data_IF_870877172968
#
_entry.id   IF_870877172968
#
_cell.length_a   1.000
_cell.length_b   1.000
_cell.length_c   1.000
_cell.angle_alpha   90.00
_cell.angle_beta   90.00
_cell.angle_gamma   90.00
#
_symmetry.space_group_name_H-M   'P 1'
#
loop_
_entity.id
_entity.type
_entity.pdbx_description
1 polymer ?
#
# COMPACT_ATOMS: atom_id res chain seq x y z
N UNK A 1 -21.77 -3.89 15.40
CA UNK A 1 -22.00 -5.62 15.20
C UNK A 1 -23.70 -5.82 15.30
N UNK A 2 -23.55 -6.75 14.98
CA UNK A 2 -25.29 -7.15 14.60
C UNK A 2 -25.01 -8.92 15.63
N UNK A 3 -26.24 -9.55 15.83
CA UNK A 3 -26.64 -10.32 16.73
C UNK A 3 -27.70 -11.27 15.99
N UNK A 4 -26.83 -12.27 15.14
CA UNK A 4 -27.85 -13.45 13.81
C UNK A 4 -28.69 -14.53 14.63
N UNK A 5 -29.43 -15.42 14.21
CA UNK A 5 -29.68 -16.47 14.99
C UNK A 5 -29.44 -17.31 13.97
N UNK A 6 -29.25 -19.01 14.75
CA UNK A 6 -28.97 -19.73 13.62
C UNK A 6 -28.85 -19.78 12.67
N UNK A 7 -30.50 -19.78 11.67
CA UNK A 7 -30.78 -20.12 10.80
C UNK A 7 -30.47 -18.93 9.71
N UNK A 8 -30.30 -17.78 10.37
CA UNK A 8 -29.47 -16.92 9.21
C UNK A 8 -28.20 -16.91 8.83
N UNK A 9 -27.61 -17.38 10.41
CA UNK A 9 -26.32 -17.26 9.93
C UNK A 9 -26.03 -18.74 8.82
N UNK A 10 -27.09 -20.21 9.58
CA UNK A 10 -26.46 -21.43 8.86
C UNK A 10 -26.53 -20.77 6.92
N UNK A 11 -28.02 -20.09 6.45
CA UNK A 11 -28.03 -19.21 5.60
C UNK A 11 -27.61 -18.97 4.75
N UNK A 12 -26.37 -18.06 5.51
CA UNK A 12 -25.17 -17.49 4.89
C UNK A 12 -24.02 -18.37 4.50
N UNK A 13 -23.86 -19.51 5.24
CA UNK A 13 -22.81 -20.52 5.30
C UNK A 13 -23.33 -21.29 3.75
N UNK A 14 -24.38 -21.91 3.78
CA UNK A 14 -25.22 -22.63 2.93
C UNK A 14 -24.41 -21.80 1.17
N UNK A 15 -25.00 -20.60 1.43
CA UNK A 15 -24.71 -19.60 -0.07
C UNK A 15 -22.78 -19.07 -0.12
N UNK A 16 -22.45 -20.03 1.01
CA UNK A 16 -20.87 -19.33 0.89
C UNK A 16 -20.98 -17.60 0.91
N UNK A 17 -21.30 -17.34 1.24
CA UNK A 17 -21.51 -15.66 1.82
C UNK A 17 -21.75 -15.03 0.54
N UNK A 18 -22.70 -15.46 -0.51
CA UNK A 18 -22.72 -15.31 -1.84
C UNK A 18 -22.91 -13.49 -1.88
N UNK A 19 -23.34 -12.53 -0.64
CA UNK A 19 -22.96 -11.34 -0.62
C UNK A 19 -21.64 -10.72 -0.75
N UNK A 20 -20.48 -10.84 -0.44
CA UNK A 20 -18.96 -10.36 -1.08
C UNK A 20 -19.32 -10.60 -3.11
N UNK A 21 -19.42 -11.63 -3.29
CA UNK A 21 -19.81 -11.39 -4.86
C UNK A 21 -20.67 -10.49 -5.67
N UNK A 22 -22.02 -10.38 -4.64
CA UNK A 22 -22.98 -9.75 -5.01
C UNK A 22 -22.30 -7.91 -5.07
N UNK A 23 -21.65 -7.56 -4.07
CA UNK A 23 -21.02 -6.00 -4.16
C UNK A 23 -20.49 -5.81 -4.54
N UNK A 24 -19.53 -7.11 -5.15
CA UNK A 24 -17.92 -6.78 -6.35
C UNK A 24 -18.73 -6.32 -7.67
N UNK A 25 -19.79 -7.40 -8.13
CA UNK A 25 -20.69 -6.57 -9.29
C UNK A 25 -21.32 -5.99 -8.77
N UNK A 26 -21.89 -5.04 -8.06
CA UNK A 26 -22.71 -3.67 -8.16
C UNK A 26 -21.45 -2.83 -8.19
N UNK A 27 -20.15 -2.58 -7.40
CA UNK A 27 -19.21 -1.97 -6.87
C UNK A 27 -18.58 -1.95 -8.70
N UNK A 28 -18.30 -3.09 -9.62
CA UNK A 28 -17.67 -2.70 -10.76
C UNK A 28 -19.16 -1.94 -11.80
N UNK A 29 -20.54 -2.07 -11.47
CA UNK A 29 -21.14 -1.36 -12.33
C UNK A 29 -21.18 0.00 -12.11
N UNK A 30 -20.76 0.59 -10.85
CA UNK A 30 -20.46 2.25 -10.97
C UNK A 30 -19.57 2.43 -10.83
N UNK A 31 -18.85 1.74 -11.25
CA UNK A 31 -16.86 2.34 -11.08
C UNK A 31 -16.02 2.95 -9.91
N UNK A 32 -16.98 2.23 -8.99
CA UNK A 32 -16.47 2.25 -7.96
C UNK A 32 -15.85 1.33 -6.85
N UNK A 33 -14.90 1.23 -6.13
CA UNK A 33 -13.90 0.23 -5.92
C UNK A 33 -14.54 -0.10 -4.42
N UNK A 34 -15.73 -0.89 -4.27
CA UNK A 34 -16.15 -1.19 -2.56
C UNK A 34 -15.95 -3.11 -2.49
N UNK A 35 -15.75 -3.31 -1.10
CA UNK A 35 -15.59 -4.86 -0.65
C UNK A 35 -15.97 -4.96 0.17
N UNK A 36 -15.91 -5.86 0.38
CA UNK A 36 -17.15 -6.04 2.13
C UNK A 36 -16.13 -7.15 3.04
N UNK A 37 -15.57 -6.89 3.79
CA UNK A 37 -15.04 -7.80 5.26
C UNK A 37 -15.91 -7.79 6.24
N UNK A 38 -16.21 -9.23 6.33
CA UNK A 38 -16.97 -9.81 7.69
C UNK A 38 -16.41 -10.76 8.45
N UNK A 39 -16.72 -10.74 10.06
CA UNK A 39 -16.53 -11.85 11.14
C UNK A 39 -17.69 -12.56 12.08
N UNK A 40 -17.70 -13.45 12.21
CA UNK A 40 -18.70 -13.91 12.55
C UNK A 40 -18.17 -15.05 13.63
N UNK A 41 -18.46 -15.01 15.23
CA UNK A 41 -18.16 -15.75 16.15
C UNK A 41 -19.32 -15.96 17.01
N UNK A 42 -19.32 -17.48 17.23
CA UNK A 42 -20.43 -17.96 17.76
C UNK A 42 -19.60 -19.44 19.22
N UNK A 43 -20.42 -19.87 19.40
CA UNK A 43 -20.35 -21.27 20.94
C UNK A 43 -20.52 -20.58 22.17
N UNK A 44 -20.56 -19.44 22.07
CA UNK A 44 -20.65 -19.20 23.78
C UNK A 44 -21.73 -18.20 24.12
N UNK A 45 -21.77 -18.53 25.40
CA UNK A 45 -23.09 -17.05 25.84
C UNK A 45 -22.73 -15.81 26.37
N UNK A 46 -21.40 -15.76 26.57
CA UNK A 46 -21.22 -14.54 26.76
C UNK A 46 -20.54 -14.00 26.18
N UNK A 47 -21.54 -12.63 26.19
CA UNK A 47 -21.00 -11.42 25.19
C UNK A 47 -19.85 -11.17 24.35
N UNK A 48 -18.91 -10.58 25.86
CA UNK A 48 -17.64 -10.02 25.98
C UNK A 48 -16.99 -11.04 25.01
N UNK A 49 -16.59 -11.71 25.14
CA UNK A 49 -16.01 -13.31 24.87
C UNK A 49 -16.45 -13.21 23.01
N UNK A 50 -17.51 -12.87 22.56
CA UNK A 50 -18.27 -13.35 21.45
C UNK A 50 -17.83 -11.70 20.45
N UNK A 51 -17.47 -10.60 21.65
CA UNK A 51 -17.03 -9.50 20.80
C UNK A 51 -15.39 -9.38 20.73
N UNK A 52 -15.07 -9.66 21.75
CA UNK A 52 -13.25 -9.75 21.22
C UNK A 52 -13.16 -10.62 20.34
N UNK A 53 -13.60 -11.71 20.76
CA UNK A 53 -13.45 -13.09 19.22
C UNK A 53 -13.99 -12.02 17.55
N UNK A 54 -15.06 -11.44 17.28
CA UNK A 54 -15.51 -11.19 16.41
C UNK A 54 -14.48 -9.62 15.88
N UNK A 55 -14.00 -9.09 17.10
CA UNK A 55 -12.85 -7.75 16.53
C UNK A 55 -11.42 -8.33 15.69
N UNK A 56 -11.37 -9.43 16.51
CA UNK A 56 -9.75 -10.04 16.43
C UNK A 56 -10.20 -10.26 14.94
N UNK A 57 -11.02 -11.39 14.61
CA UNK A 57 -11.43 -12.06 12.91
C UNK A 57 -11.92 -10.65 11.90
N UNK A 58 -12.10 -9.48 12.40
CA UNK A 58 -12.55 -8.77 11.74
C UNK A 58 -10.89 -8.23 11.20
N UNK A 59 -10.29 -7.68 12.30
CA UNK A 59 -8.47 -7.57 12.13
C UNK A 59 -8.15 -8.30 10.97
N UNK A 60 -8.00 -9.96 11.38
CA UNK A 60 -7.34 -10.78 10.49
C UNK A 60 -8.27 -10.88 9.48
N UNK A 61 -9.41 -10.55 9.00
CA UNK A 61 -10.36 -10.20 7.61
C UNK A 61 -9.40 -9.36 6.87
N UNK A 62 -9.21 -8.19 7.45
CA UNK A 62 -8.58 -7.10 6.90
C UNK A 62 -7.02 -7.20 6.60
N UNK A 63 -6.47 -7.91 7.50
CA UNK A 63 -5.05 -7.57 7.18
C UNK A 63 -4.38 -8.98 6.04
N UNK A 64 -5.67 -9.57 6.03
CA UNK A 64 -5.52 -10.37 4.57
C UNK A 64 -5.63 -10.43 3.15
N UNK A 65 -6.15 -9.06 3.46
CA UNK A 65 -6.50 -7.83 1.95
C UNK A 65 -7.96 -7.54 2.14
N UNK A 66 -8.70 -8.06 3.16
CA UNK A 66 -10.16 -8.02 3.13
C UNK A 66 -11.09 -8.56 1.99
N UNK A 67 -12.15 -8.21 1.60
CA UNK A 67 -13.06 -8.70 0.50
C UNK A 67 -13.13 -10.25 0.80
N UNK A 68 -13.14 -10.30 2.62
CA UNK A 68 -13.62 -12.27 2.79
C UNK A 68 -14.19 -11.98 4.28
N UNK A 69 -14.83 -12.94 4.70
CA UNK A 69 -15.60 -13.46 6.05
C UNK A 69 -14.44 -14.32 6.52
N UNK A 70 -14.46 -13.95 8.02
CA UNK A 70 -13.59 -14.71 8.89
C UNK A 70 -14.87 -15.12 9.82
N UNK A 71 -14.56 -16.70 10.10
CA UNK A 71 -15.55 -16.68 11.10
C UNK A 71 -15.08 -18.20 12.08
N UNK A 72 -15.37 -17.94 13.36
CA UNK A 72 -14.54 -19.21 14.10
C UNK A 72 -15.97 -19.45 15.50
N UNK A 73 -16.05 -20.58 15.80
CA UNK A 73 -16.34 -21.39 16.59
C UNK A 73 -15.62 -21.44 17.73
N UNK A 74 -15.86 -20.65 19.10
CA UNK A 74 -15.09 -20.78 20.70
C UNK A 74 -14.56 -22.20 20.60
N UNK A 75 -13.08 -22.70 20.65
CA UNK A 75 -12.46 -23.69 21.02
C UNK A 75 -12.11 -24.46 19.24
N UNK A 76 -12.66 -23.68 18.18
CA UNK A 76 -12.21 -24.50 17.02
C UNK A 76 -11.19 -23.30 16.16
N UNK A 77 -10.77 -24.09 15.01
CA UNK A 77 -9.98 -22.93 14.18
C UNK A 77 -10.46 -22.36 13.30
N UNK A 78 -10.03 -21.09 12.74
CA UNK A 78 -10.89 -19.72 12.08
C UNK A 78 -11.02 -20.48 10.52
N UNK A 79 -12.07 -20.23 9.84
CA UNK A 79 -12.44 -20.73 8.71
C UNK A 79 -12.61 -19.36 8.22
N UNK A 80 -12.31 -19.23 6.82
CA UNK A 80 -12.11 -17.95 5.64
C UNK A 80 -13.38 -18.31 4.57
N UNK A 81 -13.87 -17.51 4.22
CA UNK A 81 -14.68 -17.23 2.89
C UNK A 81 -14.29 -16.25 2.07
N UNK A 82 -14.14 -16.66 1.13
CA UNK A 82 -13.76 -15.41 -0.03
C UNK A 82 -12.18 -14.87 -0.10
N UNK A 83 -12.19 -13.95 -0.45
CA UNK A 83 -10.55 -13.21 -0.26
C UNK A 83 -10.20 -14.11 -1.74
N UNK A 84 -9.09 -13.63 -2.32
CA UNK A 84 -8.38 -13.80 -3.49
C UNK A 84 -8.70 -15.04 -4.05
N UNK A 85 -9.16 -15.22 -4.92
CA UNK A 85 -9.49 -16.52 -5.56
C UNK A 85 -8.01 -17.03 -6.12
N UNK A 86 -7.52 -18.28 -6.46
CA UNK A 86 -6.35 -18.15 -7.50
C UNK A 86 -6.04 -17.76 -8.60
N UNK A 87 -7.29 -17.29 -9.55
CA UNK A 87 -7.49 -16.16 -10.38
C UNK A 87 -7.04 -14.94 -9.96
N UNK A 88 -6.92 -14.19 -8.72
CA UNK A 88 -7.07 -12.60 -8.66
C UNK A 88 -5.32 -12.98 -8.20
N UNK A 89 -5.10 -14.12 -7.84
CA UNK A 89 -3.56 -14.10 -7.49
C UNK A 89 -2.74 -14.50 -8.84
N UNK A 90 -3.40 -14.67 -9.71
CA UNK A 90 -2.53 -15.14 -10.55
C UNK A 90 -2.59 -13.54 -11.85
N UNK A 91 -4.07 -12.96 -11.51
CA UNK A 91 -3.75 -11.62 -12.46
C UNK A 91 -2.79 -10.87 -11.56
N UNK A 92 -3.13 -10.93 -10.18
CA UNK A 92 -1.98 -9.94 -9.60
C UNK A 92 -0.37 -9.80 -9.59
N UNK A 93 -0.09 -11.39 -9.70
CA UNK A 93 1.29 -11.41 -10.35
C UNK A 93 1.54 -10.92 -11.31
N UNK A 94 0.76 -11.48 -12.67
CA UNK A 94 1.10 -10.98 -14.26
C UNK A 94 0.77 -8.92 -14.27
N UNK A 95 0.34 -8.76 -13.37
CA UNK A 95 0.22 -7.14 -13.12
C UNK A 95 1.23 -6.97 -12.39
N UNK A 96 2.23 -7.36 -11.39
CA UNK A 96 3.16 -6.98 -10.65
C UNK A 96 4.10 -6.95 -12.05
N UNK A 97 4.48 -7.73 -12.67
CA UNK A 97 5.74 -8.52 -13.77
C UNK A 97 5.37 -7.07 -14.67
N UNK A 98 4.59 -6.72 -15.18
CA UNK A 98 4.40 -6.09 -16.04
C UNK A 98 4.36 -4.71 -15.37
N UNK A 99 4.28 -4.05 -14.34
CA UNK A 99 4.33 -3.10 -13.76
C UNK A 99 6.66 -2.85 -13.64
N UNK A 100 6.51 -4.14 -12.59
CA UNK A 100 7.92 -4.31 -12.53
C UNK A 100 8.84 -3.97 -13.59
N UNK A 101 8.51 -4.60 -14.74
CA UNK A 101 9.05 -4.36 -16.49
C UNK A 101 8.79 -3.33 -16.81
N UNK A 102 7.93 -1.76 -16.48
CA UNK A 102 7.48 -0.93 -16.90
C UNK A 102 8.52 0.16 -16.12
N UNK A 103 8.63 0.09 -14.64
CA UNK A 103 9.48 0.38 -13.94
C UNK A 103 10.76 0.12 -14.28
N UNK A 104 11.52 -0.84 -14.38
CA UNK A 104 12.76 -1.43 -14.83
C UNK A 104 12.72 -0.23 -16.11
N UNK A 105 12.16 -0.02 -17.03
CA UNK A 105 12.33 0.39 -18.45
C UNK A 105 12.33 1.89 -18.15
N UNK A 106 11.52 2.59 -17.20
CA UNK A 106 11.42 4.09 -16.86
C UNK A 106 12.60 4.73 -16.13
N UNK A 107 13.09 3.43 -15.35
CA UNK A 107 14.85 3.45 -14.30
C UNK A 107 15.97 3.48 -15.93
N UNK A 108 16.04 2.43 -16.72
CA UNK A 108 16.99 2.61 -17.30
C UNK A 108 16.77 3.49 -18.59
N UNK A 109 15.95 4.24 -18.64
CA UNK A 109 15.64 5.39 -19.75
C UNK A 109 16.32 6.65 -18.85
N UNK A 110 16.11 6.60 -17.30
CA UNK A 110 16.75 7.91 -16.92
C UNK A 110 17.41 8.46 -17.09
N UNK A 111 18.14 9.41 -16.72
CA UNK A 111 19.77 10.01 -16.32
C UNK A 111 19.71 9.69 -14.76
N UNK A 112 19.24 10.48 -14.17
CA UNK A 112 19.01 9.98 -12.48
C UNK A 112 17.45 9.91 -12.00
N UNK A 113 17.18 9.18 -10.79
CA UNK A 113 16.01 8.87 -10.20
C UNK A 113 16.11 10.35 -8.66
N UNK A 114 14.64 10.25 -8.27
CA UNK A 114 14.28 10.69 -7.51
C UNK A 114 13.42 10.60 -6.78
N UNK A 115 13.48 10.24 -5.41
CA UNK A 115 12.63 9.90 -4.80
C UNK A 115 12.21 10.50 -3.23
N UNK A 116 10.56 10.91 -3.29
CA UNK A 116 10.29 11.31 -2.89
C UNK A 116 9.01 10.59 -1.70
N UNK A 117 8.62 10.95 -0.57
CA UNK A 117 7.97 10.40 0.18
C UNK A 117 6.41 11.21 0.99
N UNK A 118 6.00 11.04 1.64
CA UNK A 118 5.12 11.91 2.31
C UNK A 118 5.79 13.07 3.42
N UNK A 119 4.63 13.70 3.54
CA UNK A 119 5.70 15.40 4.29
C UNK A 119 5.72 14.79 6.09
N UNK A 120 5.28 13.85 6.66
CA UNK A 120 5.40 13.44 7.53
C UNK A 120 6.13 11.79 7.59
N UNK A 121 7.41 11.43 7.36
CA UNK A 121 7.68 10.18 6.90
C UNK A 121 7.79 9.26 7.92
N UNK A 122 7.21 7.90 7.92
CA UNK A 122 6.82 6.99 8.67
C UNK A 122 7.79 5.62 8.41
N UNK A 123 8.15 4.51 8.80
CA UNK A 123 8.87 4.07 8.68
C UNK A 123 8.97 2.91 7.22
N UNK A 124 7.77 3.06 6.96
CA UNK A 124 7.09 2.40 5.62
C UNK A 124 7.54 3.56 4.59
N UNK A 125 7.23 4.71 4.64
CA UNK A 125 8.29 5.38 3.57
C UNK A 125 9.31 5.57 3.71
N UNK A 126 10.33 6.08 4.48
CA UNK A 126 11.37 5.48 4.27
C UNK A 126 12.02 4.05 3.67
N UNK A 127 11.81 3.35 4.50
CA UNK A 127 11.82 1.80 3.98
C UNK A 127 11.87 1.17 2.50
N UNK A 128 10.18 2.17 2.09
CA UNK A 128 9.97 1.76 0.55
C UNK A 128 11.05 2.90 -0.41
N UNK A 129 11.27 4.05 0.08
CA UNK A 129 11.99 4.75 -0.81
C UNK A 129 13.27 4.25 -0.64
N UNK A 130 14.29 3.50 0.64
CA UNK A 130 15.63 3.08 0.20
C UNK A 130 15.47 1.75 -0.92
N UNK A 131 14.60 0.87 0.18
CA UNK A 131 14.47 -0.14 -1.26
C UNK A 131 14.55 0.21 -2.53
N UNK A 132 13.68 1.00 -3.10
CA UNK A 132 13.50 2.00 -4.64
C UNK A 132 14.64 2.39 -4.78
N UNK A 133 15.75 3.05 -3.78
CA UNK A 133 16.93 3.50 -4.31
C UNK A 133 18.25 2.41 -4.54
N UNK A 134 17.87 1.13 -3.86
CA UNK A 134 18.64 0.12 -3.91
C UNK A 134 17.96 -0.26 -5.59
N UNK A 135 17.05 -0.77 -5.62
CA UNK A 135 16.83 -1.32 -6.98
C UNK A 135 17.12 -0.33 -8.26
N UNK A 136 17.49 0.93 -8.00
CA UNK A 136 17.46 1.94 -9.18
C UNK A 136 18.80 2.01 -9.55
N UNK A 137 19.76 1.97 -8.18
CA UNK A 137 21.38 1.66 -8.04
C UNK A 137 21.85 0.60 -8.98
N UNK A 138 20.95 -0.52 -9.11
CA UNK A 138 21.73 -1.92 -9.78
C UNK A 138 21.57 -1.42 -11.31
N UNK A 139 21.00 -0.54 -11.53
CA UNK A 139 20.82 -0.43 -13.15
C UNK A 139 22.27 1.06 -13.52
N UNK A 140 22.65 1.42 -12.46
CA UNK A 140 23.55 2.09 -12.25
C UNK A 140 23.33 3.91 -12.48
N UNK A 141 22.31 4.04 -11.59
CA UNK A 141 21.70 5.16 -11.93
C UNK A 141 21.81 5.83 -10.65
N UNK A 142 22.50 7.48 -10.67
CA UNK A 142 22.62 8.04 -9.70
C UNK A 142 21.02 8.12 -8.99
N UNK A 143 20.79 7.87 -7.39
CA UNK A 143 19.84 8.04 -7.02
C UNK A 143 19.46 8.85 -5.76
N UNK A 144 18.50 10.17 -5.34
CA UNK A 144 18.81 10.84 -4.55
C UNK A 144 16.87 10.91 -3.77
N UNK A 145 17.40 10.80 -2.24
CA UNK A 145 15.86 10.95 -1.69
C UNK A 145 15.61 11.69 -0.85
N UNK A 146 14.10 12.43 -0.98
CA UNK A 146 13.82 13.60 0.01
C UNK A 146 13.70 13.35 1.03
N UNK A 147 13.93 13.49 2.02
CA UNK A 147 14.18 13.16 3.82
C UNK A 147 14.57 13.92 4.09
N UNK A 148 15.22 15.12 3.85
CA UNK A 148 15.12 16.09 4.71
C UNK A 148 14.28 17.39 4.31
N UNK A 149 13.04 17.10 3.73
CA UNK A 149 12.10 18.09 3.64
C UNK A 149 10.76 17.61 4.21
N UNK A 150 10.41 18.34 5.17
CA UNK A 150 9.18 17.67 5.95
C UNK A 150 9.13 17.20 7.51
N UNK A 151 8.11 16.08 8.03
CA UNK A 151 8.46 15.82 9.16
C UNK A 151 8.97 14.57 9.38
N UNK A 152 9.40 14.16 10.49
CA UNK A 152 9.56 12.41 10.66
C UNK A 152 9.15 12.26 11.70
N UNK A 153 8.54 10.77 11.78
CA UNK A 153 8.31 10.31 13.11
C UNK A 153 9.12 10.48 14.00
N UNK A 154 8.84 10.66 15.36
CA UNK A 154 10.03 10.55 16.39
C UNK A 154 10.86 9.26 16.11
N UNK A 155 10.47 8.02 16.58
CA UNK A 155 10.92 6.39 16.44
C UNK A 155 11.37 6.56 15.42
N UNK A 156 11.45 6.65 13.98
CA UNK A 156 12.38 6.84 12.95
C UNK A 156 13.41 7.77 12.94
N UNK A 157 13.27 9.04 13.16
CA UNK A 157 14.49 10.30 13.61
C UNK A 157 15.15 9.74 14.71
N UNK A 158 14.91 8.85 15.62
CA UNK A 158 15.76 8.22 16.63
C UNK A 158 16.63 7.18 15.99
N UNK A 159 16.02 6.06 15.05
CA UNK A 159 16.16 5.36 14.19
C UNK A 159 17.57 5.55 13.03
N UNK A 160 17.02 6.68 12.34
CA UNK A 160 17.92 7.28 11.56
C UNK A 160 19.06 8.01 12.32
N UNK A 161 19.18 8.38 12.84
CA UNK A 161 20.36 9.25 13.58
C UNK A 161 21.18 8.02 14.32
N UNK A 162 20.65 7.11 15.05
CA UNK A 162 21.20 6.00 15.38
C UNK A 162 22.80 5.46 14.05
N UNK A 163 21.48 5.35 12.96
CA UNK A 163 22.35 5.08 11.89
C UNK A 163 22.77 5.66 10.87
N UNK A 164 23.50 7.02 11.23
CA UNK A 164 23.47 7.82 10.28
C UNK A 164 24.78 7.81 9.71
N UNK A 165 25.34 6.89 10.26
CA UNK A 165 27.29 7.17 9.36
C UNK A 165 27.01 6.10 8.25
N UNK A 166 25.63 5.31 9.01
CA UNK A 166 25.92 3.65 7.39
C UNK A 166 25.10 4.59 6.58
N UNK A 167 24.11 5.06 6.94
CA UNK A 167 22.75 5.17 5.78
C UNK A 167 23.74 6.52 4.76
N UNK A 168 24.65 7.36 5.45
CA UNK A 168 24.48 8.22 4.51
C UNK A 168 25.75 7.96 4.14
N UNK A 169 26.68 6.86 3.78
CA UNK A 169 27.54 5.90 3.04
C UNK A 169 26.80 5.70 1.70
N UNK A 170 25.49 5.01 2.08
CA UNK A 170 24.68 4.14 0.97
C UNK A 170 23.68 5.00 0.47
N UNK A 171 23.10 5.77 0.98
CA UNK A 171 21.92 6.50 0.77
C UNK A 171 22.00 8.16 0.43
N UNK A 172 21.99 8.95 -0.84
CA UNK A 172 21.91 10.16 -0.62
C UNK A 172 20.87 10.90 -0.04
N UNK A 173 20.48 11.22 0.76
CA UNK A 173 19.53 11.99 1.43
C UNK A 173 19.63 13.80 1.53
N UNK A 174 18.73 13.78 0.42
CA UNK A 174 18.44 15.53 0.13
C UNK A 174 16.99 16.43 0.48
N UNK A 175 16.79 17.93 0.50
CA UNK A 175 15.75 18.04 0.59
C UNK A 175 15.21 18.76 -0.83
N UNK A 176 13.85 18.90 -1.10
CA UNK A 176 13.26 19.20 -2.03
C UNK A 176 13.83 20.12 -2.70
N UNK A 177 14.68 21.14 -2.15
CA UNK A 177 15.08 22.39 -3.24
C UNK A 177 16.53 21.73 -3.91
N UNK A 178 16.95 21.46 -3.45
CA UNK A 178 18.07 20.42 -3.89
C UNK A 178 17.89 19.12 -4.72
N UNK A 179 16.91 19.08 -4.88
CA UNK A 179 15.92 17.88 -5.89
C UNK A 179 15.24 18.85 -6.73
N UNK A 180 14.92 19.63 -6.76
CA UNK A 180 14.49 20.80 -8.02
C UNK A 180 15.72 21.28 -8.91
N UNK A 181 17.20 21.19 -8.20
CA UNK A 181 18.46 22.01 -8.46
C UNK A 181 18.75 20.47 -9.37
N UNK A 182 18.45 19.09 -9.28
CA UNK A 182 18.78 18.20 -9.48
C UNK A 182 18.28 17.77 -10.97
N UNK A 183 17.03 18.01 -10.93
CA UNK A 183 15.82 18.17 -12.52
C UNK A 183 16.81 17.95 -13.71
N UNK A 184 16.66 17.31 -14.40
CA UNK A 184 16.74 16.81 -15.76
C UNK A 184 16.04 16.66 -16.58
N UNK A 185 15.94 16.88 -18.40
CA UNK A 185 14.97 16.36 -18.98
C UNK A 185 14.20 14.69 -18.58
N UNK A 186 15.30 14.10 -18.19
CA UNK A 186 15.04 12.42 -18.22
C UNK A 186 15.04 12.06 -16.78
N UNK A 187 15.09 13.55 -15.85
CA UNK A 187 14.73 12.59 -14.48
C UNK A 187 13.64 11.96 -14.22
N UNK A 188 13.89 11.07 -13.78
CA UNK A 188 12.71 9.72 -13.37
C UNK A 188 12.18 10.49 -11.83
N UNK A 189 11.16 11.13 -11.37
CA UNK A 189 10.94 10.91 -10.19
C UNK A 189 9.54 10.17 -9.67
N UNK A 190 9.96 9.45 -8.15
CA UNK A 190 9.22 7.96 -8.01
C UNK A 190 8.67 8.70 -6.42
N UNK A 191 7.04 8.73 -6.17
CA UNK A 191 6.26 9.18 -5.38
C UNK A 191 6.13 7.92 -4.44
N UNK A 192 6.74 7.59 -3.23
CA UNK A 192 5.88 6.00 -2.86
C UNK A 192 5.58 6.62 -1.65
N UNK A 193 4.82 5.65 -1.00
CA UNK A 193 3.94 5.62 0.75
C UNK A 193 2.85 6.59 -0.04
N UNK A 194 2.46 7.24 -0.76
CA UNK A 194 1.80 8.30 -0.88
C UNK A 194 1.45 8.75 -2.28
N UNK A 195 0.55 9.16 -2.79
CA UNK A 195 -0.38 9.23 -4.30
C UNK A 195 -0.85 10.78 -4.31
N UNK A 196 -0.72 11.22 -3.43
CA UNK A 196 -0.84 13.14 -3.75
C UNK A 196 0.28 14.07 -3.16
N UNK A 197 -0.20 14.59 -3.97
CA UNK A 197 1.12 16.00 -4.10
C UNK A 197 1.23 16.40 -3.29
N UNK A 198 -0.39 17.08 -2.42
CA UNK A 198 0.16 18.28 -1.26
C UNK A 198 0.17 17.43 -0.05
N UNK A 199 0.26 15.99 0.06
CA UNK A 199 0.88 15.40 0.92
C UNK A 199 2.49 14.79 0.89
N UNK A 200 3.03 15.34 -0.27
CA UNK A 200 4.77 15.36 -0.57
C UNK A 200 5.15 15.60 -0.19
N UNK A 201 6.28 15.34 0.43
CA UNK A 201 8.08 16.06 0.89
C UNK A 201 8.67 16.90 -0.15
N UNK A 202 8.15 16.47 -1.63
CA UNK A 202 8.70 16.85 -2.82
C UNK A 202 7.82 16.83 -3.44
N UNK A 203 7.03 18.42 -3.20
CA UNK A 203 6.18 18.89 -4.05
C UNK A 203 6.65 19.54 -4.97
N UNK A 204 7.19 20.34 -4.78
CA UNK A 204 8.23 21.61 -5.60
C UNK A 204 9.04 20.44 -6.93
N UNK A 205 9.47 19.59 -6.90
CA UNK A 205 10.16 18.74 -7.61
C UNK A 205 9.22 17.80 -8.24
N UNK A 206 7.79 17.40 -8.23
CA UNK A 206 6.97 17.29 -8.56
C UNK A 206 6.48 17.91 -9.67
N UNK A 207 6.16 19.04 -9.22
CA UNK A 207 5.61 20.18 -10.24
C UNK A 207 6.32 20.29 -11.09
N UNK A 208 7.51 20.16 -11.42
CA UNK A 208 8.00 20.16 -12.00
C UNK A 208 9.02 19.33 -13.17
N UNK A 209 8.68 17.94 -12.57
CA UNK A 209 9.05 16.89 -13.05
C UNK A 209 7.97 16.09 -14.57
N UNK A 210 8.68 15.55 -15.60
CA UNK A 210 8.68 15.53 -16.53
C UNK A 210 7.88 13.84 -16.54
N UNK A 211 8.60 12.70 -15.97
CA UNK A 211 8.59 11.79 -16.19
C UNK A 211 7.88 11.09 -14.40
N UNK A 212 6.71 11.20 -13.70
CA UNK A 212 6.43 10.39 -12.59
C UNK A 212 5.92 9.17 -12.23
N UNK A 213 6.38 8.53 -11.35
CA UNK A 213 5.92 6.80 -10.72
C UNK A 213 5.20 7.00 -9.56
N UNK A 214 4.34 6.75 -9.13
CA UNK A 214 3.46 6.47 -7.89
C UNK A 214 3.91 4.54 -7.45
N UNK A 215 3.97 4.97 -6.39
CA UNK A 215 4.10 3.34 -5.58
C UNK A 215 3.45 3.81 -4.17
N UNK A 216 2.17 3.28 -4.06
CA UNK A 216 1.43 3.53 -3.03
C UNK A 216 0.39 1.87 -2.62
N UNK A 217 0.37 2.37 -1.40
CA UNK A 217 -0.61 1.09 -0.89
C UNK A 217 -2.25 1.20 0.01
N UNK A 218 -1.98 2.58 -0.03
CA UNK A 218 -3.29 3.61 0.63
C UNK A 218 -4.51 3.94 -0.59
N UNK A 219 -5.44 3.62 0.14
CA UNK A 219 -6.87 3.29 -0.75
C UNK A 219 -6.42 4.92 -1.82
N UNK A 220 -7.04 4.75 -2.72
CA UNK A 220 -6.68 5.89 -4.20
C UNK A 220 -7.79 6.66 -3.69
N UNK A 221 -7.16 8.18 -4.03
CA UNK A 221 -7.74 9.20 -3.41
C UNK A 221 -8.58 9.92 -5.09
N UNK A 222 -9.41 11.05 -4.58
CA UNK A 222 -10.29 11.22 -6.17
C UNK A 222 -9.10 12.22 -6.93
N UNK A 223 -8.08 12.64 -6.35
CA UNK A 223 -7.52 13.61 -7.13
C UNK A 223 -5.84 13.56 -6.59
N UNK A 224 -5.54 12.90 -7.47
CA UNK A 224 -4.04 12.89 -7.35
C UNK A 224 -3.07 14.35 -7.19
N UNK A 225 -3.64 14.84 -8.55
CA UNK A 225 -3.22 16.37 -8.32
C UNK A 225 -1.96 16.43 -9.32
N UNK A 226 -0.99 15.57 -9.89
CA UNK A 226 -0.60 15.39 -11.67
C UNK A 226 -0.40 14.15 -11.94
N UNK A 227 0.24 14.48 -13.00
CA UNK A 227 -0.26 13.59 -14.23
C UNK A 227 0.84 12.53 -14.23
N UNK A 228 0.86 11.40 -13.46
CA UNK A 228 1.86 10.39 -13.66
C UNK A 228 2.07 9.47 -14.88
N UNK A 229 3.48 9.07 -15.23
CA UNK A 229 3.61 7.80 -16.32
C UNK A 229 3.37 6.64 -15.90
N UNK A 230 3.30 6.24 -14.55
CA UNK A 230 2.83 4.92 -14.26
C UNK A 230 2.34 5.18 -12.65
N UNK A 231 1.50 4.21 -12.58
CA UNK A 231 1.10 4.31 -11.50
C UNK A 231 0.71 2.56 -10.68
N UNK A 232 1.06 2.14 -9.28
CA UNK A 232 1.41 0.81 -9.01
C UNK A 232 0.29 1.31 -7.27
N UNK A 233 -1.00 1.72 -7.56
CA UNK A 233 -1.57 1.59 -5.89
C UNK A 233 -2.21 0.31 -5.54
N UNK A 234 -1.89 -0.18 -5.14
CA UNK A 234 -2.32 -2.00 -4.43
C UNK A 234 -3.04 -1.75 -2.98
N UNK A 235 -4.16 -1.64 -2.69
CA UNK A 235 -5.20 -0.91 -1.42
C UNK A 235 -4.89 -2.52 -0.57
N UNK A 236 -4.62 -3.27 -0.95
CA UNK A 236 -4.65 -4.49 -0.46
C UNK A 236 -3.43 -5.18 0.04
N UNK A 237 -1.92 -4.35 -0.41
CA UNK A 237 -0.83 -4.49 0.34
C UNK A 237 -1.06 -4.02 2.12
N UNK A 238 -0.04 -4.53 3.03
CA UNK A 238 -0.11 -4.34 4.31
C UNK A 238 0.85 -2.51 4.68
N UNK A 239 1.66 -2.64 3.52
CA UNK A 239 2.70 -1.56 3.10
C UNK A 239 2.94 -1.12 2.05
N UNK A 240 3.60 -0.35 1.79
CA UNK A 240 4.46 0.30 0.53
C UNK A 240 6.05 -0.35 0.32
N UNK A 241 6.27 -1.13 1.19
CA UNK A 241 7.43 -1.67 1.65
C UNK A 241 6.89 -3.60 0.74
N UNK A 242 6.49 -3.82 0.92
CA UNK A 242 5.62 -5.22 0.29
C UNK A 242 5.55 -4.74 -1.40
N UNK A 243 5.57 -4.14 -1.77
CA UNK A 243 5.20 -3.31 -3.44
C UNK A 243 7.00 -3.38 -3.85
N UNK A 244 7.68 -2.67 -3.15
CA UNK A 244 8.69 -2.64 -3.52
C UNK A 244 9.64 -4.11 -3.55
#
# INVERSE_FOLDING_TARGET
LLILNEKAYQSMVDDHFSVLSKIRRVSMKMDVSITLSMAFAYGSTEYDVLDEMTANLMDLAQTRGGDQVAVQCVGNDIKFYGGSSEANEKRSRVRVRVLSHALRDLILKSSNVIICGHKMADFDCIASAMGLSRVASTFGKPVSIIAKTGGIEEKLAAALKINEQELSQEFNFITDNEAVNQLQEKTLVIMCDHHNIKQSNGAKVLENAKKIVIIDHHRRATEIGIKPTLVYIEAGASSACELV
#
